data_IF_191965629529
#
_entry.id   IF_191965629529
#
_cell.length_a   1.000
_cell.length_b   1.000
_cell.length_c   1.000
_cell.angle_alpha   90.00
_cell.angle_beta   90.00
_cell.angle_gamma   90.00
#
_symmetry.space_group_name_H-M   'P 1'
#
loop_
_entity.id
_entity.type
_entity.pdbx_description
1 polymer ?
#
# COMPACT_ATOMS: atom_id res chain seq x y z
N UNK A 1 34.73 51.80 5.72
CA UNK A 1 33.69 52.06 4.17
C UNK A 1 34.22 52.62 3.39
N UNK A 2 34.18 51.83 2.11
CA UNK A 2 32.33 51.37 1.63
C UNK A 2 32.84 50.18 0.44
N UNK A 3 32.02 49.07 0.48
CA UNK A 3 31.89 48.11 -0.24
C UNK A 3 31.43 48.93 -1.91
N UNK A 4 32.14 48.30 -2.98
CA UNK A 4 31.58 49.09 -4.22
C UNK A 4 30.85 47.70 -5.05
N UNK A 5 30.02 47.26 -4.94
CA UNK A 5 29.12 46.44 -5.93
C UNK A 5 29.16 45.93 -7.07
N UNK A 6 30.17 45.72 -7.98
CA UNK A 6 29.89 45.60 -9.85
C UNK A 6 29.26 44.99 -9.89
N UNK A 7 27.81 45.43 -10.60
CA UNK A 7 27.35 44.56 -11.09
C UNK A 7 27.68 44.26 -13.11
N UNK A 8 27.48 43.32 -13.00
CA UNK A 8 27.27 42.77 -15.10
C UNK A 8 26.35 41.65 -15.27
N UNK A 9 25.33 42.96 -16.26
CA UNK A 9 24.39 42.15 -16.85
C UNK A 9 25.05 41.69 -17.76
N UNK A 10 24.36 40.54 -18.33
CA UNK A 10 24.66 40.28 -19.72
C UNK A 10 23.11 39.93 -19.94
N UNK A 11 22.71 40.43 -21.12
CA UNK A 11 21.59 40.13 -22.19
C UNK A 11 21.96 39.48 -23.03
N UNK A 12 20.97 38.01 -23.30
CA UNK A 12 20.86 37.27 -24.17
C UNK A 12 19.27 37.04 -24.23
N UNK A 13 18.72 36.46 -25.24
CA UNK A 13 17.15 36.91 -25.83
C UNK A 13 16.65 35.44 -25.25
N UNK A 14 15.05 36.27 -25.05
CA UNK A 14 13.91 34.98 -24.67
C UNK A 14 13.49 34.59 -25.63
N UNK A 15 14.06 33.17 -25.95
CA UNK A 15 13.56 31.94 -27.10
C UNK A 15 12.87 31.07 -26.17
N UNK A 16 11.38 31.20 -26.25
CA UNK A 16 10.01 30.22 -26.73
C UNK A 16 9.90 28.99 -25.84
N UNK A 17 9.21 28.96 -24.75
CA UNK A 17 8.01 28.11 -24.11
C UNK A 17 7.36 26.91 -24.97
N UNK A 18 8.38 25.79 -24.22
CA UNK A 18 7.83 24.43 -25.10
C UNK A 18 7.84 23.56 -23.59
N UNK A 19 6.93 23.29 -22.35
CA UNK A 19 6.85 22.95 -20.99
C UNK A 19 7.48 21.65 -21.59
N UNK A 20 8.58 21.26 -21.06
CA UNK A 20 8.97 19.64 -20.75
C UNK A 20 8.35 19.30 -19.09
N UNK A 21 7.41 18.41 -19.38
CA UNK A 21 6.82 17.58 -17.93
C UNK A 21 8.15 17.14 -17.28
N UNK A 22 9.26 17.35 -16.14
CA UNK A 22 10.31 16.92 -15.12
C UNK A 22 9.88 15.85 -14.70
N UNK A 23 9.34 14.67 -14.80
CA UNK A 23 9.74 13.37 -13.99
C UNK A 23 11.00 12.78 -14.11
N UNK A 24 12.10 13.02 -13.09
CA UNK A 24 13.34 11.93 -13.06
C UNK A 24 13.25 11.37 -11.79
N UNK A 25 12.78 10.45 -11.70
CA UNK A 25 13.19 9.26 -10.67
C UNK A 25 15.29 8.51 -11.36
N UNK A 26 16.08 8.66 -10.06
CA UNK A 26 17.36 8.76 -10.71
C UNK A 26 17.74 7.29 -10.88
N UNK A 27 18.13 7.59 -12.48
CA UNK A 27 19.15 6.01 -13.33
C UNK A 27 20.08 5.55 -12.17
N UNK A 28 19.99 4.55 -11.63
CA UNK A 28 20.86 3.63 -11.27
C UNK A 28 20.64 2.21 -11.18
N UNK A 29 21.42 1.38 -12.75
CA UNK A 29 21.51 0.33 -13.02
C UNK A 29 21.38 0.00 -14.72
N UNK A 30 22.36 -0.23 -15.18
CA UNK A 30 21.80 -0.72 -16.81
C UNK A 30 21.59 -2.49 -16.76
N UNK A 31 20.59 -2.57 -16.38
CA UNK A 31 19.94 -3.63 -16.80
C UNK A 31 19.02 -3.69 -17.78
N UNK A 32 19.15 -3.23 -18.94
CA UNK A 32 18.62 -3.71 -20.18
C UNK A 32 17.90 -4.69 -19.96
N UNK A 33 15.90 -4.51 -19.57
CA UNK A 33 15.31 -5.73 -19.03
C UNK A 33 14.62 -5.69 -20.68
N UNK A 34 15.53 -6.97 -21.33
CA UNK A 34 14.81 -7.36 -22.87
C UNK A 34 13.36 -7.33 -22.96
N UNK A 35 13.12 -8.47 -21.77
CA UNK A 35 11.61 -8.88 -21.14
C UNK A 35 10.70 -7.09 -20.97
N UNK A 36 11.19 -6.50 -20.52
CA UNK A 36 10.59 -5.04 -20.28
C UNK A 36 10.35 -4.42 -21.62
N UNK A 37 11.34 -5.02 -22.49
CA UNK A 37 11.42 -4.02 -23.68
C UNK A 37 10.41 -4.62 -24.67
N UNK A 38 9.95 -5.93 -24.87
CA UNK A 38 9.55 -6.77 -25.52
C UNK A 38 8.01 -6.76 -25.33
N UNK A 39 7.89 -6.34 -23.92
CA UNK A 39 6.44 -6.56 -22.82
C UNK A 39 6.16 -4.88 -24.12
N UNK A 40 6.87 -3.47 -23.45
CA UNK A 40 6.62 -2.47 -23.83
C UNK A 40 6.35 -2.17 -25.67
N UNK A 41 6.79 -3.20 -26.74
CA UNK A 41 6.55 -2.94 -27.78
C UNK A 41 5.07 -3.87 -27.81
N UNK A 42 4.97 -5.14 -27.23
CA UNK A 42 3.79 -5.46 -27.46
C UNK A 42 1.99 -4.65 -27.15
N UNK A 43 2.66 -4.05 -25.80
CA UNK A 43 1.73 -3.34 -25.28
C UNK A 43 1.40 -1.81 -26.33
N UNK A 44 2.76 -1.24 -26.91
CA UNK A 44 2.40 0.05 -28.01
C UNK A 44 1.95 -0.85 -29.13
N UNK A 45 1.89 -2.18 -29.55
CA UNK A 45 1.56 -2.42 -30.51
C UNK A 45 0.02 -2.78 -30.28
N UNK A 46 -1.03 -2.81 -29.31
CA UNK A 46 -2.15 -2.77 -28.48
C UNK A 46 -2.35 -4.25 -28.59
N UNK A 47 -1.18 -4.78 -28.81
CA UNK A 47 -1.56 -6.73 -28.41
C UNK A 47 -1.08 -7.19 -26.72
N UNK A 48 -2.50 -6.73 -25.90
CA UNK A 48 -2.28 -6.68 -24.38
C UNK A 48 -2.31 -8.31 -23.85
N UNK A 49 -3.10 -9.44 -24.97
CA UNK A 49 -3.16 -10.63 -25.02
C UNK A 49 -0.90 -11.10 -24.97
N UNK A 50 -0.79 -10.84 -26.17
CA UNK A 50 0.66 -11.25 -25.83
C UNK A 50 1.40 -11.07 -24.87
N UNK A 51 1.75 -9.57 -24.40
CA UNK A 51 2.00 -8.99 -23.39
C UNK A 51 2.21 -10.02 -22.26
N UNK A 52 0.49 -10.34 -21.68
CA UNK A 52 0.34 -10.84 -20.76
C UNK A 52 1.06 -12.23 -20.98
N UNK A 53 0.75 -13.25 -22.01
CA UNK A 53 1.54 -14.63 -22.18
C UNK A 53 2.67 -14.64 -22.09
N UNK A 54 3.76 -13.51 -22.54
CA UNK A 54 4.87 -13.10 -22.83
C UNK A 54 5.32 -13.26 -21.29
N UNK A 55 5.14 -12.29 -20.25
CA UNK A 55 5.50 -12.29 -18.95
C UNK A 55 4.97 -14.26 -18.29
N UNK A 56 3.91 -14.47 -18.50
CA UNK A 56 3.63 -15.65 -17.56
C UNK A 56 4.86 -16.59 -18.26
N UNK A 57 4.94 -16.77 -19.61
CA UNK A 57 6.07 -17.81 -20.16
C UNK A 57 7.36 -17.31 -19.88
N UNK A 58 7.86 -15.93 -19.63
CA UNK A 58 8.88 -16.10 -19.14
C UNK A 58 9.64 -16.16 -17.51
N UNK A 59 8.25 -15.46 -17.18
CA UNK A 59 8.34 -15.45 -15.47
C UNK A 59 7.76 -17.21 -15.36
N UNK A 60 7.79 -18.09 -15.68
CA UNK A 60 7.39 -19.58 -14.93
C UNK A 60 5.44 -19.28 -14.41
N UNK A 61 5.16 -17.75 -14.20
CA UNK A 61 4.12 -17.83 -13.25
C UNK A 61 4.53 -16.89 -12.09
N UNK A 62 5.79 -17.01 -11.89
CA UNK A 62 6.57 -16.54 -10.26
C UNK A 62 7.48 -15.07 -10.91
N UNK A 63 6.04 -13.90 -10.86
CA UNK A 63 6.79 -12.68 -11.42
C UNK A 63 7.62 -11.77 -9.51
N UNK A 64 8.57 -11.77 -9.65
CA UNK A 64 9.23 -11.13 -8.58
C UNK A 64 9.98 -9.93 -8.69
N UNK A 65 10.50 -9.80 -10.35
CA UNK A 65 10.62 -8.36 -10.65
C UNK A 65 9.47 -7.26 -10.50
N UNK A 66 9.52 -5.81 -9.37
CA UNK A 66 8.74 -5.16 -9.13
C UNK A 66 8.23 -4.61 -10.16
N UNK A 67 8.91 -4.36 -11.12
CA UNK A 67 8.28 -3.62 -12.75
C UNK A 67 7.55 -4.59 -13.76
N UNK A 68 7.79 -5.62 -13.69
CA UNK A 68 7.08 -6.83 -14.78
C UNK A 68 5.83 -6.82 -13.64
N UNK A 69 6.20 -6.89 -12.41
CA UNK A 69 4.57 -7.12 -11.39
C UNK A 69 3.97 -6.33 -11.43
N UNK A 70 4.34 -5.20 -11.54
CA UNK A 70 2.86 -3.90 -11.68
C UNK A 70 2.84 -3.71 -13.09
N UNK A 71 3.91 -4.19 -14.23
CA UNK A 71 3.14 -4.13 -15.41
C UNK A 71 2.05 -5.49 -16.20
N UNK A 72 2.58 -6.11 -15.39
CA UNK A 72 1.20 -7.60 -14.97
C UNK A 72 -0.18 -7.43 -14.70
N UNK A 73 0.11 -6.71 -13.43
CA UNK A 73 -1.22 -6.29 -12.46
C UNK A 73 -2.06 -5.27 -13.43
N UNK A 74 -1.24 -4.54 -13.94
CA UNK A 74 -2.08 -3.51 -14.89
C UNK A 74 -2.35 -4.01 -15.67
N UNK A 75 -2.21 -4.87 -16.95
CA UNK A 75 -2.84 -5.63 -18.04
C UNK A 75 -3.59 -6.42 -17.68
N UNK A 76 -3.71 -7.24 -16.73
CA UNK A 76 -4.92 -7.88 -16.08
C UNK A 76 -6.23 -7.05 -15.62
N UNK A 77 -5.66 -5.90 -15.43
CA UNK A 77 -6.52 -5.06 -15.07
C UNK A 77 -7.54 -4.06 -16.27
N UNK A 78 -6.49 -3.88 -17.59
CA UNK A 78 -6.91 -3.07 -18.53
C UNK A 78 -8.04 -4.31 -19.50
N UNK A 79 -7.46 -5.54 -19.36
CA UNK A 79 -8.18 -6.72 -19.71
C UNK A 79 -9.47 -7.27 -18.83
N UNK A 80 -9.57 -6.56 -17.91
CA UNK A 80 -11.11 -6.79 -16.82
C UNK A 80 -10.59 -8.72 -16.84
N UNK A 81 -9.66 -8.82 -16.47
CA UNK A 81 -9.37 -10.46 -16.15
C UNK A 81 -9.15 -10.78 -14.72
N UNK A 82 -10.72 -10.18 -14.13
CA UNK A 82 -11.15 -9.96 -12.58
C UNK A 82 -10.35 -11.44 -11.81
N UNK A 83 -10.62 -12.69 -12.17
CA UNK A 83 -10.61 -13.81 -11.52
C UNK A 83 -8.56 -13.55 -11.59
N UNK A 84 -8.14 -13.66 -12.36
CA UNK A 84 -6.41 -13.74 -12.48
C UNK A 84 -6.02 -13.20 -12.00
N UNK A 85 -6.74 -11.37 -11.81
CA UNK A 85 -6.01 -10.26 -11.12
C UNK A 85 -6.20 -10.38 -9.90
N UNK A 86 -7.16 -10.66 -9.35
CA UNK A 86 -7.33 -11.41 -7.86
C UNK A 86 -6.80 -12.21 -7.85
N UNK A 87 -6.31 -13.54 -7.93
CA UNK A 87 -5.86 -14.36 -7.83
C UNK A 87 -4.12 -13.31 -7.37
N UNK A 88 -3.54 -13.13 -8.41
CA UNK A 88 -2.35 -12.32 -8.72
C UNK A 88 -2.18 -11.24 -7.87
N UNK A 89 -3.28 -10.46 -7.53
CA UNK A 89 -3.38 -9.42 -6.27
C UNK A 89 -2.53 -9.78 -5.03
N UNK A 90 -2.82 -11.04 -4.52
CA UNK A 90 -3.10 -11.87 -3.36
C UNK A 90 -0.86 -11.70 -3.11
N UNK A 91 -0.48 -12.20 -4.30
CA UNK A 91 1.03 -12.13 -4.32
C UNK A 91 1.67 -11.07 -4.11
N UNK A 92 1.11 -9.81 -5.37
CA UNK A 92 1.55 -9.00 -5.54
C UNK A 92 1.38 -7.81 -4.45
N UNK A 93 0.53 -7.71 -3.70
CA UNK A 93 0.01 -7.26 -2.46
C UNK A 93 2.25 -7.55 -1.25
N UNK A 94 2.01 -9.13 -1.40
CA UNK A 94 3.21 -9.65 -0.40
C UNK A 94 4.48 -8.80 -0.99
N UNK A 95 4.99 -8.84 -2.29
CA UNK A 95 5.95 -8.19 -2.76
C UNK A 95 5.91 -7.26 -2.35
N UNK A 96 4.93 -5.98 -2.81
CA UNK A 96 4.73 -4.58 -2.47
C UNK A 96 5.07 -4.06 -1.20
N UNK A 97 4.26 -5.63 0.02
CA UNK A 97 4.74 -5.13 1.35
C UNK A 97 6.36 -5.56 1.40
N UNK A 98 7.24 -6.61 0.93
CA UNK A 98 8.64 -6.65 0.99
C UNK A 98 9.37 -5.44 0.37
N UNK A 99 8.66 -5.04 -0.80
CA UNK A 99 9.75 -3.73 -0.86
C UNK A 99 9.52 -2.58 -0.76
N UNK A 100 8.63 -2.33 0.47
CA UNK A 100 8.26 -1.29 1.18
C UNK A 100 7.43 -0.21 0.10
N UNK A 101 6.26 -0.61 -0.47
CA UNK A 101 5.49 -0.08 -1.37
C UNK A 101 4.40 0.34 -0.94
N UNK A 102 4.00 1.01 -0.16
CA UNK A 102 2.88 0.95 0.63
C UNK A 102 2.32 1.81 0.07
N UNK A 103 2.12 2.81 -0.42
CA UNK A 103 1.18 3.27 -1.53
C UNK A 103 0.88 2.58 -2.30
N UNK A 104 1.60 1.57 -3.28
CA UNK A 104 0.55 0.78 -4.23
C UNK A 104 -0.11 -0.20 -3.85
N UNK A 105 0.83 -0.82 -2.57
CA UNK A 105 0.02 -2.18 -1.61
C UNK A 105 -1.73 -1.28 -1.50
N UNK A 106 -1.69 -0.47 -0.98
CA UNK A 106 -3.20 -0.20 -0.57
C UNK A 106 -4.24 0.01 -1.45
N UNK A 107 -3.16 0.68 -2.96
CA UNK A 107 -4.28 0.59 -4.40
C UNK A 107 -4.61 -0.76 -4.78
N UNK A 108 -3.50 -1.84 -4.72
CA UNK A 108 -3.86 -2.87 -4.64
C UNK A 108 -4.81 -3.97 -4.06
N UNK A 109 -5.59 -3.63 -2.73
CA UNK A 109 -5.57 -4.09 -1.87
C UNK A 109 -6.95 -3.91 -1.75
N UNK A 110 -7.47 -2.38 -2.28
CA UNK A 110 -8.97 -1.52 -2.37
C UNK A 110 -9.08 -2.29 -3.77
N UNK A 111 -8.13 -2.19 -4.94
CA UNK A 111 -9.12 -2.51 -6.41
C UNK A 111 -9.30 -4.07 -6.14
N UNK A 112 -8.57 -4.84 -5.71
CA UNK A 112 -9.17 -6.41 -5.33
C UNK A 112 -10.28 -6.59 -4.59
N UNK A 113 -10.26 -5.62 -3.34
CA UNK A 113 -11.08 -5.89 -2.65
C UNK A 113 -12.64 -5.61 -3.52
N UNK A 114 -12.84 -4.44 -4.24
CA UNK A 114 -14.11 -3.85 -4.95
C UNK A 114 -14.61 -4.43 -5.87
N UNK A 115 -13.29 -5.71 -5.96
CA UNK A 115 -14.12 -6.85 -7.16
C UNK A 115 -14.43 -8.29 -7.01
N UNK A 116 -14.17 -8.74 -5.43
CA UNK A 116 -14.09 -9.48 -4.48
C UNK A 116 -14.07 -9.14 -3.17
N UNK A 117 -15.01 -8.75 -2.39
CA UNK A 117 -15.29 -8.31 -0.90
C UNK A 117 -14.56 -9.41 0.18
N UNK A 118 -14.54 -10.77 -0.39
CA UNK A 118 -13.79 -11.94 0.25
C UNK A 118 -12.24 -11.98 0.06
N UNK A 119 -11.87 -10.60 -0.87
CA UNK A 119 -10.29 -10.91 -1.09
C UNK A 119 -9.72 -10.87 0.21
N UNK A 120 -8.82 -11.66 0.48
CA UNK A 120 -7.88 -12.07 1.64
C UNK A 120 -6.04 -12.16 1.35
N UNK A 121 -5.53 -11.28 1.66
CA UNK A 121 -3.89 -12.45 1.90
C UNK A 121 -3.54 -12.90 2.61
N UNK A 122 -3.73 -13.99 2.62
CA UNK A 122 -4.00 -15.19 3.92
C UNK A 122 -2.20 -15.06 4.80
N UNK A 123 -1.43 -13.78 4.26
CA UNK A 123 -0.14 -13.34 5.41
C UNK A 123 -0.90 -12.13 6.14
N UNK A 124 -0.86 -13.14 7.89
CA UNK A 124 -1.31 -12.01 8.89
C UNK A 124 -0.06 -10.61 8.94
N UNK A 125 0.97 -11.06 8.96
CA UNK A 125 1.81 -9.67 8.73
C UNK A 125 1.62 -8.39 7.37
N UNK A 126 1.28 -8.90 6.56
CA UNK A 126 1.20 -8.42 5.58
C UNK A 126 -0.21 -7.83 5.81
N UNK A 127 -0.92 -8.15 6.06
CA UNK A 127 -2.60 -7.58 6.44
C UNK A 127 -2.31 -6.76 7.53
N UNK A 128 -1.59 -6.93 8.99
CA UNK A 128 -1.54 -6.07 9.72
C UNK A 128 -0.86 -4.87 9.37
N UNK A 129 0.28 -4.68 8.01
CA UNK A 129 0.87 -3.58 7.36
C UNK A 129 -0.50 -2.99 6.66
N UNK A 130 -0.98 -3.70 6.05
CA UNK A 130 -2.21 -2.98 4.84
C UNK A 130 -3.23 -2.54 5.75
N UNK A 131 -3.32 -3.11 6.47
CA UNK A 131 -4.56 -1.92 7.77
C UNK A 131 -3.81 -0.51 8.53
N UNK A 132 -2.76 -0.66 8.89
CA UNK A 132 -1.90 0.24 9.24
C UNK A 132 -1.65 1.42 8.30
N UNK A 133 -1.04 1.00 6.66
CA UNK A 133 -1.62 2.06 5.67
C UNK A 133 -2.89 2.64 5.09
N UNK A 134 -3.80 2.02 5.51
CA UNK A 134 -5.07 2.39 5.08
C UNK A 134 -5.35 3.65 6.47
N UNK A 135 -5.50 3.04 7.79
CA UNK A 135 -5.63 4.04 8.02
C UNK A 135 -4.87 5.58 8.32
N UNK A 136 -3.68 5.23 7.61
CA UNK A 136 -2.79 6.40 7.62
C UNK A 136 -3.51 7.61 6.41
N UNK A 137 -3.89 6.60 5.50
CA UNK A 137 -4.52 7.45 4.29
C UNK A 137 -6.04 8.13 4.54
N UNK A 138 -6.49 7.39 6.03
CA UNK A 138 -7.67 7.94 6.06
C UNK A 138 -9.05 7.16 5.27
N UNK A 139 -8.31 6.09 4.96
CA UNK A 139 -9.29 5.11 4.83
C UNK A 139 -9.92 3.70 6.20
N UNK A 140 -10.41 4.46 6.72
CA UNK A 140 -10.29 4.31 8.44
C UNK A 140 -11.81 3.03 8.39
N UNK A 141 -12.55 2.92 8.08
CA UNK A 141 -13.37 1.54 7.97
C UNK A 141 -12.88 0.36 7.46
N UNK A 142 -11.99 0.45 6.61
CA UNK A 142 -11.05 -0.79 5.38
C UNK A 142 -9.96 -0.59 6.66
N UNK A 143 -9.48 -0.06 6.71
CA UNK A 143 -8.36 -0.37 8.31
C UNK A 143 -8.98 -1.01 9.26
N UNK A 144 -10.50 -0.69 9.57
CA UNK A 144 -11.13 -1.40 10.38
C UNK A 144 -10.77 -2.78 10.49
N UNK A 145 -11.74 -3.06 9.10
CA UNK A 145 -12.02 -4.14 8.67
C UNK A 145 -10.32 -5.22 8.13
N UNK A 146 -9.36 -4.55 7.74
CA UNK A 146 -8.32 -5.31 7.54
C UNK A 146 -7.49 -5.90 9.49
N UNK A 147 -7.35 -5.00 10.11
CA UNK A 147 -7.49 -5.67 11.43
C UNK A 147 -8.03 -6.35 12.22
N UNK A 148 -9.17 -6.83 12.13
CA UNK A 148 -10.39 -7.54 11.80
C UNK A 148 -9.96 -9.33 11.56
N UNK A 149 -9.71 -9.03 10.01
CA UNK A 149 -9.24 -10.02 9.50
C UNK A 149 -7.82 -10.51 9.88
N UNK A 150 -6.89 -9.65 10.43
CA UNK A 150 -5.89 -10.19 10.93
C UNK A 150 -5.94 -10.59 12.07
N UNK A 151 -6.79 -10.37 13.22
CA UNK A 151 -6.93 -11.29 13.92
C UNK A 151 -7.81 -11.95 14.06
N UNK A 152 -8.74 -12.48 12.99
CA UNK A 152 -9.54 -14.01 12.84
C UNK A 152 -8.37 -14.60 12.04
N UNK A 153 -7.18 -14.80 11.20
CA UNK A 153 -6.34 -15.52 10.80
C UNK A 153 -5.41 -15.96 11.85
N UNK A 154 -4.68 -15.15 12.32
CA UNK A 154 -4.10 -15.14 13.55
C UNK A 154 -4.83 -14.64 15.07
N UNK A 155 -5.03 -15.20 15.68
CA UNK A 155 -5.43 -14.89 17.01
C UNK A 155 -4.87 -15.04 18.23
N UNK A 156 -3.17 -15.51 17.61
CA UNK A 156 -2.17 -15.32 18.73
C UNK A 156 -1.05 -14.45 18.46
N UNK A 157 -1.23 -14.05 17.32
CA UNK A 157 -0.05 -13.41 16.78
C UNK A 157 0.27 -12.27 17.62
N UNK A 158 1.66 -11.79 18.57
CA UNK A 158 2.19 -10.87 18.90
C UNK A 158 1.81 -9.40 18.85
N UNK A 159 1.06 -8.96 17.73
CA UNK A 159 0.32 -8.19 17.18
C UNK A 159 -0.89 -7.52 17.07
N UNK A 160 -1.83 -8.95 18.00
CA UNK A 160 -2.98 -8.84 18.01
C UNK A 160 -3.46 -7.28 19.38
N UNK A 161 -2.64 -7.57 20.18
CA UNK A 161 -2.76 -6.34 21.33
C UNK A 161 -3.09 -5.17 20.73
N UNK A 162 -2.13 -4.77 19.71
CA UNK A 162 -1.42 -3.83 19.14
C UNK A 162 -2.75 -3.46 17.78
N UNK A 163 -3.31 -4.76 17.36
CA UNK A 163 -4.03 -4.28 16.52
C UNK A 163 -5.98 -3.92 16.96
N UNK A 164 -6.00 -4.81 18.09
CA UNK A 164 -7.22 -4.50 18.71
C UNK A 164 -7.17 -3.36 19.34
N UNK A 165 -5.98 -2.31 19.99
CA UNK A 165 -6.13 -0.92 20.26
C UNK A 165 -6.26 -0.06 18.87
N UNK A 166 -6.35 -0.35 17.59
CA UNK A 166 -5.73 0.63 16.39
C UNK A 166 -7.33 0.71 16.32
N UNK A 167 -8.00 -0.65 16.11
CA UNK A 167 -9.51 -0.73 15.98
C UNK A 167 -10.29 0.30 17.14
N UNK A 168 -10.05 0.44 18.29
CA UNK A 168 -10.31 0.90 19.21
C UNK A 168 -10.24 2.26 19.05
N UNK A 169 -9.47 2.66 18.71
CA UNK A 169 -8.78 4.31 18.35
C UNK A 169 -9.08 4.55 16.92
N UNK A 170 -10.04 3.84 16.14
CA UNK A 170 -10.50 4.13 14.84
C UNK A 170 -12.19 4.26 15.49
N UNK A 171 -12.82 3.29 16.44
CA UNK A 171 -13.60 3.37 16.78
C UNK A 171 -14.21 4.78 17.31
N UNK A 172 -13.39 4.86 18.29
CA UNK A 172 -13.52 6.26 19.09
C UNK A 172 -13.31 7.67 18.32
N UNK A 173 -12.23 7.94 17.29
CA UNK A 173 -11.65 9.37 16.52
C UNK A 173 -11.75 9.22 15.52
N UNK A 174 -12.75 8.26 14.78
CA UNK A 174 -12.77 8.71 13.39
C UNK A 174 -14.19 8.05 12.99
N UNK A 175 -14.68 6.88 13.49
CA UNK A 175 -16.32 6.67 13.72
C UNK A 175 -17.19 6.82 14.46
N UNK A 176 -17.11 7.97 15.14
CA UNK A 176 -17.40 8.22 16.53
C UNK A 176 -18.42 6.67 17.16
N UNK A 177 -17.93 5.82 17.24
CA UNK A 177 -18.28 4.31 18.07
C UNK A 177 -17.69 4.38 19.64
N UNK A 178 -17.38 5.54 20.76
CA UNK A 178 -16.94 5.08 21.58
C UNK A 178 -16.98 4.74 22.72
N UNK A 179 -18.53 3.67 22.89
CA UNK A 179 -18.50 2.64 23.68
C UNK A 179 -18.20 1.48 22.71
N UNK A 180 -18.27 1.39 21.80
CA UNK A 180 -17.83 -0.38 21.12
C UNK A 180 -15.82 0.00 21.30
N UNK A 181 -15.64 1.34 21.40
CA UNK A 181 -14.00 1.39 21.80
C UNK A 181 -13.63 0.66 23.34
N UNK A 182 -14.44 1.50 24.02
CA UNK A 182 -14.41 1.02 25.57
C UNK A 182 -14.24 -0.17 25.55
N UNK A 183 -15.78 -0.89 25.29
CA UNK A 183 -15.60 -2.28 24.87
C UNK A 183 -14.54 -3.20 24.49
N UNK A 184 -13.85 -3.04 23.73
CA UNK A 184 -12.81 -3.70 23.01
C UNK A 184 -11.76 -3.13 24.56
N UNK A 185 -11.27 -2.19 24.81
CA UNK A 185 -10.48 -1.78 25.63
C UNK A 185 -10.10 -2.67 26.51
N UNK A 186 -11.51 -2.48 27.00
CA UNK A 186 -11.80 -3.01 28.57
C UNK A 186 -11.67 -4.87 28.03
N UNK A 187 -12.08 -5.09 27.03
CA UNK A 187 -11.17 -6.60 27.02
C UNK A 187 -9.98 -6.91 26.52
N UNK A 188 -9.36 -5.79 25.77
CA UNK A 188 -8.02 -6.05 25.68
C UNK A 188 -7.12 -6.14 27.07
N UNK A 189 -7.31 -5.47 27.83
CA UNK A 189 -6.60 -5.02 28.94
C UNK A 189 -6.37 -6.61 30.33
N UNK A 190 -8.15 -6.96 30.20
CA UNK A 190 -8.58 -7.91 30.81
C UNK A 190 -7.73 -9.61 30.55
N UNK A 191 -7.94 -9.61 29.11
CA UNK A 191 -6.61 -10.84 27.97
C UNK A 191 -5.16 -10.42 28.39
N UNK A 192 -4.78 -8.97 27.95
CA UNK A 192 -3.31 -8.88 28.27
C UNK A 192 -2.95 -7.60 29.13
N UNK A 193 -2.98 -8.10 30.85
CA UNK A 193 -2.51 -7.19 31.31
C UNK A 193 -1.51 -6.48 31.89
N UNK A 194 -0.16 -7.61 31.02
CA UNK A 194 1.08 -7.55 31.33
C UNK A 194 2.04 -7.06 29.60
N UNK A 195 0.75 -6.18 28.76
CA UNK A 195 1.39 -5.97 27.63
C UNK A 195 2.18 -4.46 27.72
N UNK A 196 3.28 -4.49 26.94
CA UNK A 196 3.88 -3.38 27.08
C UNK A 196 3.20 -2.26 26.79
N UNK A 197 2.26 -2.17 26.26
CA UNK A 197 1.26 -0.68 25.96
C UNK A 197 0.48 -0.78 26.94
N UNK A 198 0.05 -1.14 27.62
CA UNK A 198 -1.50 -1.70 28.79
C UNK A 198 -1.31 -0.31 29.48
N UNK A 199 0.27 0.72 30.17
CA UNK A 199 -0.11 1.51 30.92
C UNK A 199 -0.81 2.55 29.40
N UNK A 200 -0.28 2.77 28.56
CA UNK A 200 -1.03 3.89 27.84
C UNK A 200 -2.73 3.25 27.47
N UNK A 201 -2.94 2.20 27.25
CA UNK A 201 -4.17 1.96 26.93
C UNK A 201 -4.93 2.13 27.92
N UNK A 202 -4.62 2.25 29.35
CA UNK A 202 -5.28 2.63 30.18
C UNK A 202 -5.51 3.69 30.29
N UNK A 203 -4.61 4.52 30.31
CA UNK A 203 -4.86 6.36 30.01
C UNK A 203 -5.56 6.73 29.60
N UNK A 204 -5.22 5.92 27.89
CA UNK A 204 -6.27 6.46 26.78
C UNK A 204 -7.90 5.80 27.47
N UNK A 205 -8.06 5.10 27.88
CA UNK A 205 -9.78 4.54 28.05
C UNK A 205 -10.23 6.07 29.33
N UNK A 206 -9.69 6.07 29.66
CA UNK A 206 -10.19 6.98 30.79
C UNK A 206 -10.27 8.74 30.34
N UNK A 207 -9.27 9.02 29.02
CA UNK A 207 -10.01 10.10 28.44
C UNK A 207 -10.95 10.03 27.53
N UNK A 208 -11.62 8.61 27.12
CA UNK A 208 -12.37 8.28 26.80
C UNK A 208 -13.90 8.51 27.60
N UNK A 209 -13.55 8.17 28.08
CA UNK A 209 -14.90 7.97 29.76
C UNK A 209 -15.15 9.35 30.38
N UNK A 210 -14.40 10.47 30.09
CA UNK A 210 -14.28 11.67 30.38
C UNK A 210 -15.23 12.23 29.60
#
# INVERSE_FOLDING_TARGET
>A
MAYKINYQRNDEPLEDSKKQIKTAIPVNGLVDNELLNRINVLIKDGNLDGAISLIREETRGNINDPIIAGRYFNLLQLRKMNPELIEYGRNYIQLLSKINQKDKLCEVYLLCKSIDENFINNDASCLYITAKMLNEKNNHLEAKQAFERFIAIDENHAMVPNAQFFIAKILNEKLNEPLKAVDIINGLIKKHPFHENTAYIQSYLRQIKT
#
